data_IF_974522046711
#
_entry.id   IF_974522046711
#
_cell.length_a   1.000
_cell.length_b   1.000
_cell.length_c   1.000
_cell.angle_alpha   90.00
_cell.angle_beta   90.00
_cell.angle_gamma   90.00
#
_symmetry.space_group_name_H-M   'P 1'
#
loop_
_entity.id
_entity.type
_entity.pdbx_description
1 polymer ?
#
# COMPACT_ATOMS: atom_id res chain seq x y z
N UNK A 1 18.60 -9.70 5.92
CA UNK A 1 17.40 -9.26 5.31
C UNK A 1 17.08 -8.32 6.23
N UNK A 2 16.65 -7.15 5.64
CA UNK A 2 16.57 -5.51 6.02
C UNK A 2 15.19 -5.79 6.67
N UNK A 3 14.40 -6.43 6.47
CA UNK A 3 12.69 -6.35 6.53
C UNK A 3 12.01 -5.54 5.58
N UNK A 4 10.68 -5.27 6.23
CA UNK A 4 9.80 -5.03 5.37
C UNK A 4 9.70 -3.44 5.64
N UNK A 5 9.94 -2.74 4.39
CA UNK A 5 10.28 -0.87 4.50
C UNK A 5 8.81 -0.60 3.67
N UNK A 6 7.83 -0.09 3.84
CA UNK A 6 6.76 0.77 2.97
C UNK A 6 7.73 1.53 2.09
N UNK A 7 7.12 1.79 0.45
CA UNK A 7 7.27 2.28 -0.29
C UNK A 7 6.64 3.38 -0.58
N UNK A 8 5.24 3.56 -0.82
CA UNK A 8 4.58 4.07 -1.11
C UNK A 8 3.23 4.31 -0.05
N UNK A 9 2.33 5.27 0.42
CA UNK A 9 1.50 5.68 1.16
C UNK A 9 0.26 6.60 0.80
N UNK A 10 -1.00 6.47 1.06
CA UNK A 10 -1.60 7.24 0.53
C UNK A 10 -1.79 8.35 1.88
N UNK A 11 -2.14 9.35 1.37
CA UNK A 11 -1.75 10.58 2.37
C UNK A 11 -3.15 11.53 2.39
N UNK A 12 -3.73 12.01 3.52
CA UNK A 12 -4.93 13.41 3.54
C UNK A 12 -4.51 13.99 4.81
N UNK A 13 -5.12 15.48 4.60
CA UNK A 13 -4.96 16.44 5.91
C UNK A 13 -5.60 15.92 6.63
N UNK A 14 -5.85 15.85 7.84
CA UNK A 14 -6.06 15.50 9.35
C UNK A 14 -8.09 15.98 9.04
N UNK A 15 -7.81 17.51 8.67
CA UNK A 15 -8.90 18.19 8.73
C UNK A 15 -9.74 17.51 7.51
N UNK A 16 -9.25 16.51 6.65
CA UNK A 16 -9.95 16.25 5.54
C UNK A 16 -10.80 14.88 6.30
N UNK A 17 -9.44 13.84 6.92
CA UNK A 17 -10.27 12.82 7.50
C UNK A 17 -11.35 12.76 8.62
N UNK A 18 -11.33 13.86 9.78
CA UNK A 18 -12.57 14.29 10.60
C UNK A 18 -13.61 14.46 9.82
N UNK A 19 -13.36 15.24 8.96
CA UNK A 19 -14.84 16.10 8.06
C UNK A 19 -15.55 15.23 6.64
N UNK A 20 -14.18 13.93 6.63
CA UNK A 20 -15.39 13.00 5.74
C UNK A 20 -15.03 11.58 5.81
N UNK A 21 -15.02 11.03 6.79
CA UNK A 21 -14.85 9.76 6.76
C UNK A 21 -15.08 8.96 6.69
N UNK A 22 -16.31 8.61 6.01
CA UNK A 22 -16.89 7.74 5.06
C UNK A 22 -16.72 7.32 3.96
N UNK A 23 -16.01 8.65 3.42
CA UNK A 23 -15.11 8.72 2.24
C UNK A 23 -14.23 8.27 1.69
N UNK A 24 -13.11 8.84 3.25
CA UNK A 24 -11.89 7.98 3.34
C UNK A 24 -11.94 5.86 3.30
N UNK A 25 -13.37 6.02 4.00
CA UNK A 25 -13.24 4.42 4.72
C UNK A 25 -13.90 3.69 3.17
N UNK A 26 -15.13 4.40 2.08
CA UNK A 26 -15.47 4.05 1.14
C UNK A 26 -14.13 3.76 0.25
N UNK A 27 -13.13 4.67 -0.02
CA UNK A 27 -11.85 4.31 -0.85
C UNK A 27 -10.67 3.76 -0.46
N UNK A 28 -10.88 3.22 1.05
CA UNK A 28 -9.89 2.53 1.54
C UNK A 28 -10.38 1.03 1.19
N UNK A 29 -11.83 0.78 1.61
CA UNK A 29 -13.10 -0.49 0.88
C UNK A 29 -12.15 -1.17 -0.30
N UNK A 30 -12.27 -0.33 -1.46
CA UNK A 30 -12.08 -0.02 -2.35
C UNK A 30 -10.89 -0.62 -2.79
N UNK A 31 -9.68 -0.11 -2.02
CA UNK A 31 -8.46 -0.42 -2.23
C UNK A 31 -8.25 -1.86 -1.34
N UNK A 32 -8.95 -2.18 -0.47
CA UNK A 32 -8.94 -3.81 0.12
C UNK A 32 -9.37 -4.52 -0.93
N UNK A 33 -10.56 -4.33 -1.59
CA UNK A 33 -11.06 -4.90 -2.47
C UNK A 33 -10.04 -5.52 -3.56
N UNK A 34 -9.53 -4.41 -4.26
CA UNK A 34 -8.22 -4.44 -4.74
C UNK A 34 -6.78 -5.36 -4.76
N UNK A 35 -6.25 -5.51 -3.33
CA UNK A 35 -5.84 -6.56 -2.66
C UNK A 35 -6.25 -7.63 -2.53
N UNK A 36 -7.20 -8.01 -1.86
CA UNK A 36 -7.80 -8.84 -2.31
C UNK A 36 -8.30 -9.96 -3.90
N UNK A 37 -8.19 -8.77 -4.45
CA UNK A 37 -8.23 -9.53 -6.02
C UNK A 37 -6.89 -9.95 -6.73
N UNK A 38 -5.68 -9.11 -6.12
CA UNK A 38 -4.67 -9.12 -6.52
C UNK A 38 -4.02 -10.82 -5.70
N UNK A 39 -4.43 -11.29 -4.73
CA UNK A 39 -4.31 -12.09 -3.93
C UNK A 39 -4.83 -13.31 -4.28
N UNK A 40 -6.19 -13.81 -4.65
CA UNK A 40 -6.60 -14.59 -4.91
C UNK A 40 -6.74 -15.12 -6.86
N UNK A 41 -6.33 -13.85 -7.51
CA UNK A 41 -5.84 -13.95 -9.13
C UNK A 41 -4.74 -13.98 -9.53
N UNK A 42 -4.35 -14.96 -10.66
CA UNK A 42 -3.28 -15.15 -11.47
C UNK A 42 -2.84 -13.95 -11.82
N UNK A 43 -1.46 -14.03 -12.13
CA UNK A 43 -0.81 -12.74 -13.02
C UNK A 43 -1.36 -12.48 -14.23
N UNK A 44 -1.81 -13.47 -14.82
CA UNK A 44 -2.56 -12.90 -16.22
C UNK A 44 -4.10 -12.39 -15.95
N UNK A 45 -4.51 -12.76 -15.20
CA UNK A 45 -5.97 -12.24 -14.61
C UNK A 45 -5.74 -10.69 -14.46
N UNK A 46 -4.87 -10.31 -13.52
CA UNK A 46 -4.82 -9.34 -13.29
C UNK A 46 -4.26 -8.21 -14.23
N UNK A 47 -3.10 -8.80 -14.63
CA UNK A 47 -2.49 -8.15 -16.22
C UNK A 47 -4.07 -7.78 -17.05
N UNK A 48 -4.64 -8.64 -17.27
CA UNK A 48 -5.88 -8.31 -18.08
C UNK A 48 -7.12 -7.09 -17.38
N UNK A 49 -7.03 -7.33 -16.58
CA UNK A 49 -8.05 -6.72 -15.30
C UNK A 49 -7.20 -5.19 -15.48
N UNK A 50 -6.38 -4.45 -15.55
CA UNK A 50 -5.09 -3.69 -15.51
C UNK A 50 -4.65 -2.95 -17.09
N UNK A 51 -5.00 -4.10 -17.98
CA UNK A 51 -4.54 -3.89 -19.27
C UNK A 51 -4.94 -2.03 -19.96
N UNK A 52 -6.07 -1.93 -19.37
CA UNK A 52 -6.47 -0.23 -19.95
C UNK A 52 -5.91 0.72 -19.33
N UNK A 53 -5.19 0.93 -18.43
CA UNK A 53 -4.53 1.73 -17.73
C UNK A 53 -3.00 1.52 -18.07
N UNK A 54 -2.27 0.88 -19.07
CA UNK A 54 -1.15 0.76 -19.13
C UNK A 54 -1.42 0.13 -20.94
N UNK A 55 -2.11 0.65 -21.64
CA UNK A 55 -2.23 0.49 -23.05
C UNK A 55 -0.96 0.71 -23.95
N UNK A 56 0.10 0.93 -23.55
CA UNK A 56 1.48 1.37 -24.39
C UNK A 56 2.24 -0.26 -24.05
N UNK A 57 2.07 -0.73 -23.05
CA UNK A 57 2.68 -2.10 -22.28
C UNK A 57 2.21 -3.26 -23.02
N UNK A 58 2.95 -3.89 -23.73
CA UNK A 58 2.06 -5.21 -24.55
C UNK A 58 2.09 -6.19 -22.97
N UNK A 59 0.96 -6.92 -23.48
CA UNK A 59 0.57 -7.93 -22.49
C UNK A 59 1.21 -9.23 -22.44
N UNK A 60 2.40 -9.37 -22.78
CA UNK A 60 2.89 -10.50 -22.12
C UNK A 60 4.28 -9.56 -21.29
N UNK A 61 4.38 -8.65 -21.30
CA UNK A 61 5.46 -7.85 -20.55
C UNK A 61 4.88 -6.96 -19.35
N UNK A 62 3.36 -6.78 -19.44
CA UNK A 62 2.46 -6.47 -18.22
C UNK A 62 2.41 -7.66 -17.04
N UNK A 63 2.02 -8.76 -18.10
CA UNK A 63 1.58 -9.99 -17.25
C UNK A 63 3.04 -10.71 -16.32
N UNK A 64 4.36 -10.39 -17.10
CA UNK A 64 5.40 -10.87 -16.54
C UNK A 64 5.66 -9.52 -15.60
N UNK A 65 5.43 -8.30 -15.60
CA UNK A 65 5.67 -6.69 -14.19
C UNK A 65 4.76 -8.13 -13.04
N UNK A 66 3.49 -8.18 -12.95
CA UNK A 66 2.40 -8.38 -12.68
C UNK A 66 3.27 -9.93 -11.75
N UNK A 67 3.40 -10.83 -12.59
CA UNK A 67 4.28 -12.06 -11.62
C UNK A 67 5.26 -11.53 -11.05
N UNK A 68 6.21 -10.99 -11.47
CA UNK A 68 7.45 -10.57 -10.66
C UNK A 68 7.02 -9.81 -9.18
N UNK A 69 5.93 -9.35 -8.93
CA UNK A 69 5.13 -8.48 -8.02
C UNK A 69 4.89 -9.19 -7.12
N UNK A 70 3.96 -10.32 -7.65
CA UNK A 70 3.40 -11.70 -6.66
C UNK A 70 5.11 -12.20 -6.01
N UNK A 71 5.69 -13.16 -6.91
CA UNK A 71 6.87 -13.65 -6.12
C UNK A 71 7.63 -12.44 -5.50
N UNK A 72 7.80 -11.10 -5.66
CA UNK A 72 8.32 -10.60 -4.24
C UNK A 72 7.43 -10.25 -2.80
N UNK A 73 6.34 -10.84 -3.11
CA UNK A 73 5.39 -10.45 -2.19
C UNK A 73 5.33 -8.76 -2.16
N UNK A 74 5.25 -7.94 -3.25
CA UNK A 74 4.77 -6.91 -3.34
C UNK A 74 3.79 -6.14 -2.37
N UNK A 75 2.93 -6.90 -2.97
CA UNK A 75 1.15 -6.66 -2.18
C UNK A 75 1.37 -7.72 -1.19
N UNK A 76 0.57 -6.84 -0.42
CA UNK A 76 0.14 -7.64 1.17
C UNK A 76 -0.84 -7.66 0.94
N UNK A 77 -1.89 -8.29 2.14
CA UNK A 77 -3.24 -8.95 2.22
C UNK A 77 -4.06 -7.46 3.35
N UNK A 78 -3.66 -6.75 3.19
CA UNK A 78 -4.02 -5.74 4.20
C UNK A 78 -3.20 -4.68 3.82
N UNK A 79 -3.82 -3.24 4.08
CA UNK A 79 -3.65 -1.62 4.29
C UNK A 79 -3.21 -1.22 5.53
N UNK A 80 -2.80 -2.47 5.94
CA UNK A 80 -2.20 -1.86 7.22
C UNK A 80 -0.78 -1.23 7.37
N UNK A 81 -0.52 -0.12 7.68
CA UNK A 81 1.04 0.55 7.94
C UNK A 81 0.98 -0.01 9.05
N UNK A 82 2.05 -0.84 9.05
CA UNK A 82 2.72 -1.34 10.43
C UNK A 82 3.64 -0.39 11.48
N UNK A 83 3.34 -0.43 12.36
CA UNK A 83 4.36 0.58 13.08
C UNK A 83 6.14 0.17 12.93
N UNK A 84 6.70 -1.47 12.66
CA UNK A 84 7.71 -1.84 12.92
C UNK A 84 8.11 -0.93 11.19
N UNK A 85 7.75 -1.49 10.17
CA UNK A 85 7.84 -0.84 9.42
C UNK A 85 8.04 0.47 9.24
N UNK A 86 7.37 1.25 9.84
CA UNK A 86 7.32 2.93 10.09
C UNK A 86 8.97 3.26 10.78
N UNK A 87 8.87 2.25 12.22
CA UNK A 87 10.54 2.30 12.42
C UNK A 87 11.27 2.41 12.04
N UNK A 88 11.49 1.08 10.78
CA UNK A 88 12.70 0.78 10.27
C UNK A 88 13.22 1.40 9.20
N UNK A 89 11.93 2.17 8.37
CA UNK A 89 12.11 3.50 7.76
C UNK A 89 12.43 4.31 8.10
N UNK A 90 12.18 4.87 9.04
CA UNK A 90 13.25 6.19 10.21
C UNK A 90 14.59 5.68 10.36
N UNK A 91 14.74 4.12 10.84
CA UNK A 91 16.04 4.15 10.90
C UNK A 91 16.58 4.28 9.67
N UNK A 92 17.05 3.63 8.35
CA UNK A 92 17.14 4.09 7.26
C UNK A 92 17.07 5.40 6.83
N UNK A 93 16.12 6.17 6.84
CA UNK A 93 16.17 7.72 6.64
C UNK A 93 17.59 8.22 7.79
N UNK A 94 17.33 8.12 8.78
CA UNK A 94 18.47 8.58 10.08
C UNK A 94 20.20 8.11 9.88
N UNK A 95 19.87 6.84 9.03
CA UNK A 95 21.56 6.35 9.30
C UNK A 95 22.11 6.48 7.24
N UNK A 96 21.18 7.51 7.21
CA UNK A 96 21.18 7.77 5.10
C UNK A 96 21.48 9.69 5.64
N UNK A 97 21.87 10.32 7.34
CA UNK A 97 21.45 12.02 7.09
C UNK A 97 20.52 12.26 6.68
N UNK A 98 19.36 12.01 6.08
CA UNK A 98 17.79 12.10 5.76
C UNK A 98 17.24 12.76 6.45
N UNK A 99 17.05 11.99 7.87
CA UNK A 99 15.93 12.32 8.52
C UNK A 99 16.58 12.71 9.77
N UNK A 100 16.93 13.90 9.91
CA UNK A 100 16.93 15.13 11.16
C UNK A 100 16.48 14.62 12.29
N UNK A 101 14.85 14.30 12.87
CA UNK A 101 14.30 14.59 13.85
C UNK A 101 13.20 13.05 13.89
N UNK A 102 13.04 12.04 14.58
CA UNK A 102 11.92 11.39 14.03
C UNK A 102 10.77 11.84 14.11
N UNK A 103 9.48 11.05 13.87
CA UNK A 103 8.13 11.50 13.75
C UNK A 103 7.71 10.48 14.60
N UNK A 104 6.55 10.89 15.48
CA UNK A 104 5.84 9.60 16.24
C UNK A 104 4.69 8.93 15.41
N UNK A 105 4.82 7.86 15.34
CA UNK A 105 3.91 7.10 14.12
C UNK A 105 2.68 7.22 14.53
N UNK A 106 1.82 7.64 15.66
CA UNK A 106 0.43 8.02 16.09
C UNK A 106 0.59 9.72 15.63
N UNK A 107 1.07 10.00 15.33
CA UNK A 107 0.94 11.61 14.83
C UNK A 107 0.90 11.25 13.63
N UNK A 108 1.16 10.74 12.72
CA UNK A 108 1.82 10.78 11.46
C UNK A 108 0.31 9.76 10.52
N UNK A 109 0.42 8.27 11.25
CA UNK A 109 -0.03 7.37 10.90
C UNK A 109 -1.39 7.38 11.34
N UNK A 110 -2.66 6.58 11.02
CA UNK A 110 -3.34 6.14 11.05
C UNK A 110 -4.41 4.88 10.36
N UNK A 111 -3.83 4.07 11.17
CA UNK A 111 -5.24 2.61 10.74
C UNK A 111 -6.47 2.04 10.84
N UNK A 112 -6.90 3.26 11.36
CA UNK A 112 -8.55 2.90 11.79
C UNK A 112 -9.24 2.32 10.59
N UNK A 113 -9.31 2.91 9.40
CA UNK A 113 -9.73 2.92 7.93
C UNK A 113 -9.67 1.92 7.53
N UNK A 114 -8.27 1.29 7.16
CA UNK A 114 -7.52 -0.21 6.86
C UNK A 114 -7.93 -1.15 7.95
N UNK A 115 -7.71 -1.22 9.12
CA UNK A 115 -8.03 -1.89 10.01
C UNK A 115 -9.32 -2.63 10.08
N UNK A 116 -10.31 -1.47 9.60
CA UNK A 116 -11.91 -1.64 9.64
C UNK A 116 -12.29 -2.58 7.99
N UNK A 117 -11.37 -1.73 7.24
CA UNK A 117 -11.45 -2.69 6.03
C UNK A 117 -10.87 -4.34 5.67
N UNK A 118 -9.74 -4.42 6.24
CA UNK A 118 -9.22 -5.61 6.75
C UNK A 118 -10.52 -6.80 7.57
N UNK A 119 -11.03 -6.20 7.74
CA UNK A 119 -12.28 -6.81 9.49
C UNK A 119 -13.33 -7.53 8.71
N UNK A 120 -13.56 -7.05 7.18
CA UNK A 120 -14.59 -7.73 6.28
C UNK A 120 -14.59 -8.46 5.51
#
# INVERSE_FOLDING_TARGET
>A
ESGYVPYTSFSALKSFLEKNPETIQAFTDALQKGMDYVQEHSAEEIAKCIAPQFAETESDTLTAIVARYQEQDTWKEDLIFHKDAFDLLQNILEDSDVLKERVPYETLVTTEFAEKAAAR
#
